data_IF_164900283542
#
_entry.id   IF_164900283542
#
_cell.length_a   1.000
_cell.length_b   1.000
_cell.length_c   1.000
_cell.angle_alpha   90.00
_cell.angle_beta   90.00
_cell.angle_gamma   90.00
#
_symmetry.space_group_name_H-M   'P 1'
#
loop_
_entity.id
_entity.type
_entity.pdbx_description
1 polymer ?
#
# COMPACT_ATOMS: atom_id res chain seq x y z
N UNK A 1 -17.94 12.36 -10.30
CA UNK A 1 -17.25 12.92 -10.05
C UNK A 1 -17.71 13.64 -8.43
N UNK A 2 -16.42 13.48 -7.72
CA UNK A 2 -16.62 13.60 -5.80
C UNK A 2 -15.43 14.71 -5.48
N UNK A 3 -15.02 15.46 -6.59
CA UNK A 3 -14.06 16.17 -6.07
C UNK A 3 -14.26 17.68 -5.15
N UNK A 4 -15.24 17.41 -4.93
CA UNK A 4 -15.60 18.87 -4.40
C UNK A 4 -16.48 18.42 -2.86
N UNK A 5 -16.68 17.18 -3.10
CA UNK A 5 -17.47 16.29 -1.44
C UNK A 5 -16.83 16.21 -0.10
N UNK A 6 -16.75 17.07 0.88
CA UNK A 6 -16.35 16.64 2.04
C UNK A 6 -17.07 15.48 2.32
N UNK A 7 -16.34 14.58 2.69
CA UNK A 7 -16.41 13.44 3.30
C UNK A 7 -15.27 12.55 3.70
N UNK A 8 -15.56 11.17 4.51
CA UNK A 8 -14.61 10.30 4.80
C UNK A 8 -14.19 9.25 3.48
N UNK A 9 -13.41 9.47 2.99
CA UNK A 9 -13.03 8.51 1.13
C UNK A 9 -12.01 7.62 1.39
N UNK A 10 -11.38 7.90 2.48
CA UNK A 10 -10.69 7.18 3.12
C UNK A 10 -10.28 5.25 2.42
N UNK A 11 -9.70 5.05 2.04
CA UNK A 11 -9.65 3.67 1.47
C UNK A 11 -8.77 2.37 2.00
N UNK A 12 -8.83 1.63 2.55
CA UNK A 12 -7.34 0.69 3.20
C UNK A 12 -7.75 -0.46 2.73
N UNK A 13 -6.57 -1.41 2.23
CA UNK A 13 -5.98 -2.89 1.70
C UNK A 13 -4.93 -3.33 1.94
N UNK A 14 -5.09 -4.25 2.77
CA UNK A 14 -3.84 -5.57 3.07
C UNK A 14 -2.63 -5.47 1.72
N UNK A 15 -1.18 -5.04 1.94
CA UNK A 15 -0.20 -5.14 1.14
C UNK A 15 0.48 -5.90 1.74
N UNK A 16 1.53 -7.14 1.02
CA UNK A 16 2.40 -7.85 1.43
C UNK A 16 3.14 -7.77 0.54
N UNK A 17 4.31 -6.90 0.64
CA UNK A 17 5.66 -6.74 0.09
C UNK A 17 6.95 -7.86 0.69
N UNK A 18 7.51 -8.08 -0.55
CA UNK A 18 8.55 -8.86 -0.79
C UNK A 18 9.89 -8.24 -0.91
N UNK A 19 10.59 -7.52 0.29
CA UNK A 19 11.57 -7.02 0.32
C UNK A 19 12.81 -7.46 0.17
N UNK A 20 13.29 -8.47 -1.30
CA UNK A 20 14.24 -9.62 -1.53
C UNK A 20 15.88 -9.17 -1.07
N UNK A 21 16.79 -9.53 -0.99
CA UNK A 21 18.25 -9.28 -1.03
C UNK A 21 18.36 -8.16 0.06
N UNK A 22 19.17 -8.76 1.62
CA UNK A 22 19.24 -8.06 2.66
C UNK A 22 20.45 -7.34 1.97
N UNK A 23 19.39 -5.63 1.82
CA UNK A 23 20.42 -4.81 1.91
C UNK A 23 21.12 -3.78 3.32
N UNK A 24 21.86 -3.49 3.84
CA UNK A 24 22.76 -3.13 4.48
C UNK A 24 21.86 -1.70 4.74
N UNK A 25 21.65 -0.97 6.00
CA UNK A 25 21.79 0.69 6.08
C UNK A 25 22.64 1.28 5.14
N UNK A 26 23.97 1.17 5.35
CA UNK A 26 24.88 1.53 4.21
C UNK A 26 24.82 1.50 3.10
N UNK A 27 24.22 0.93 2.19
CA UNK A 27 24.30 0.64 0.23
C UNK A 27 22.68 1.50 0.69
N UNK A 28 21.68 1.49 1.75
CA UNK A 28 20.28 2.51 1.53
C UNK A 28 20.49 3.46 1.87
N UNK A 29 21.60 4.46 2.83
CA UNK A 29 22.03 5.62 2.54
C UNK A 29 23.02 5.97 1.45
N UNK A 30 23.62 5.33 1.12
CA UNK A 30 24.89 5.68 -0.36
C UNK A 30 23.73 5.76 -1.29
N UNK A 31 22.45 5.65 -1.25
CA UNK A 31 21.71 5.67 -2.96
C UNK A 31 22.32 4.19 -3.39
N UNK A 32 22.55 3.30 -2.90
CA UNK A 32 23.07 2.00 -4.11
C UNK A 32 22.02 1.43 -5.46
N UNK A 33 22.69 0.95 -6.56
CA UNK A 33 22.42 0.43 -7.20
C UNK A 33 21.80 -0.93 -6.74
N UNK A 34 21.81 -0.96 -5.85
CA UNK A 34 20.89 -2.48 -5.32
C UNK A 34 19.50 -1.83 -4.88
N UNK A 35 19.41 -0.78 -4.02
CA UNK A 35 18.25 -0.26 -3.94
C UNK A 35 17.49 0.15 -5.10
N UNK A 36 17.54 0.39 -5.81
CA UNK A 36 16.91 0.63 -7.29
C UNK A 36 16.07 -0.41 -7.30
N UNK A 37 17.02 -1.53 -7.43
CA UNK A 37 16.20 -2.78 -7.98
C UNK A 37 14.85 -3.08 -7.23
N UNK A 38 15.18 -3.21 -5.52
CA UNK A 38 14.06 -3.23 -4.62
C UNK A 38 12.82 -2.62 -4.50
N UNK A 39 13.56 -1.29 -5.01
CA UNK A 39 12.31 0.42 -5.23
C UNK A 39 11.67 -0.32 -6.27
N UNK A 40 12.32 -1.00 -7.48
CA UNK A 40 11.53 -1.41 -8.53
C UNK A 40 10.71 -2.60 -8.65
N UNK A 41 11.13 -3.49 -7.68
CA UNK A 41 10.43 -4.49 -7.61
C UNK A 41 8.96 -4.28 -6.53
N UNK A 42 9.31 -3.77 -5.37
CA UNK A 42 8.05 -3.03 -4.64
C UNK A 42 7.03 -2.51 -5.59
N UNK A 43 7.53 -1.63 -6.00
CA UNK A 43 6.86 -1.13 -7.28
C UNK A 43 5.95 -1.80 -8.59
N UNK A 44 6.59 -3.07 -9.01
CA UNK A 44 6.40 -3.77 -9.72
C UNK A 44 4.98 -4.27 -8.60
N UNK A 45 5.46 -5.03 -7.34
CA UNK A 45 4.16 -5.90 -6.46
C UNK A 45 2.83 -4.96 -6.15
N UNK A 46 3.01 -3.39 -6.27
CA UNK A 46 2.33 -2.91 -5.89
C UNK A 46 1.30 -2.54 -7.06
N UNK A 47 1.97 -2.87 -8.24
CA UNK A 47 0.88 -2.38 -9.72
C UNK A 47 0.18 -3.91 -10.25
N UNK A 48 0.80 -4.86 -9.39
CA UNK A 48 -0.14 -6.30 -9.87
C UNK A 48 -1.45 -5.93 -8.43
N UNK A 49 -1.97 -5.25 -7.91
CA UNK A 49 -2.71 -5.53 -6.83
C UNK A 49 -4.36 -5.00 -7.64
N UNK A 50 -5.01 -4.99 -7.41
CA UNK A 50 -6.48 -4.82 -7.54
C UNK A 50 -6.63 -3.61 -7.39
N UNK A 51 -7.75 -2.62 -7.85
CA UNK A 51 -8.13 -1.35 -6.87
C UNK A 51 -7.94 -1.38 -5.59
N UNK A 52 -7.79 -0.57 -4.70
CA UNK A 52 -8.06 -0.99 -3.26
C UNK A 52 -9.51 -0.72 -2.76
N UNK A 53 -10.32 0.08 -3.59
CA UNK A 53 -11.77 0.31 -2.80
C UNK A 53 -12.45 -1.24 -2.50
N UNK A 54 -11.82 -2.64 -3.71
CA UNK A 54 -12.28 -3.52 -3.78
C UNK A 54 -12.36 -4.27 -2.57
N UNK A 55 -11.34 -4.20 -1.58
CA UNK A 55 -11.19 -5.07 -0.69
C UNK A 55 -12.58 -4.76 0.86
N UNK A 56 -12.30 -3.14 0.86
CA UNK A 56 -13.53 -2.63 1.97
C UNK A 56 -14.83 -2.70 0.95
N UNK A 57 -14.77 -3.19 0.12
CA UNK A 57 -16.46 -3.64 -0.20
C UNK A 57 -16.61 -5.22 0.10
N UNK A 58 -15.89 -5.86 -0.60
CA UNK A 58 -15.47 -7.11 -0.38
C UNK A 58 -16.04 -7.54 0.93
N UNK A 59 -15.15 -7.31 1.98
CA UNK A 59 -14.31 -7.31 3.79
C UNK A 59 -15.89 -6.71 4.35
N UNK A 60 -16.18 -5.92 4.36
CA UNK A 60 -17.42 -5.00 5.04
C UNK A 60 -18.81 -4.57 4.54
N UNK A 61 -18.92 -4.55 3.25
CA UNK A 61 -20.15 -4.41 2.77
C UNK A 61 -21.10 -5.55 1.56
N UNK A 62 -20.12 -7.04 1.85
CA UNK A 62 -21.05 -8.17 1.44
C UNK A 62 -21.03 -9.28 2.49
N UNK A 63 -22.15 -9.08 2.45
CA UNK A 63 -22.86 -10.33 3.50
C UNK A 63 -22.36 -11.99 3.42
N UNK A 64 -22.37 -11.98 2.11
CA UNK A 64 -22.22 -13.35 1.27
C UNK A 64 -20.49 -14.08 1.55
N UNK A 65 -19.79 -12.75 2.00
CA UNK A 65 -18.30 -13.21 2.35
C UNK A 65 -17.78 -12.96 3.19
N UNK A 66 -17.12 -13.86 4.42
CA UNK A 66 -16.48 -14.07 5.47
C UNK A 66 -14.80 -13.91 4.82
N UNK A 67 -14.51 -12.63 4.63
CA UNK A 67 -12.48 -12.77 4.45
C UNK A 67 -12.16 -13.22 5.97
N UNK A 68 -11.54 -14.04 5.83
CA UNK A 68 -10.56 -14.60 7.26
C UNK A 68 -9.63 -13.58 7.56
N UNK A 69 -9.17 -13.40 8.90
CA UNK A 69 -8.02 -12.57 9.07
C UNK A 69 -7.97 -11.48 9.70
N UNK A 70 -6.70 -11.47 10.68
CA UNK A 70 -6.39 -9.99 11.06
C UNK A 70 -6.07 -8.79 10.47
N UNK A 71 -6.27 -7.74 10.56
CA UNK A 71 -5.77 -6.18 10.54
C UNK A 71 -4.07 -6.51 10.58
N UNK A 72 -3.54 -5.69 8.72
CA UNK A 72 -2.03 -5.96 9.32
C UNK A 72 -1.61 -5.24 10.31
N UNK A 73 0.02 -5.32 10.86
CA UNK A 73 0.41 -5.03 12.16
C UNK A 73 0.56 -3.83 12.61
N UNK A 74 0.57 -3.07 10.85
CA UNK A 74 1.19 -1.85 10.61
C UNK A 74 0.30 -0.88 9.58
N UNK A 75 -0.27 -0.21 9.76
CA UNK A 75 -0.94 1.21 8.76
C UNK A 75 0.20 2.07 8.24
N UNK A 76 -0.06 1.97 6.96
CA UNK A 76 0.84 2.97 6.20
C UNK A 76 -0.51 3.99 5.26
N UNK A 77 -0.06 5.83 5.74
CA UNK A 77 -0.80 6.67 5.15
C UNK A 77 -0.04 7.93 4.32
N UNK A 78 -0.29 8.15 3.18
CA UNK A 78 0.71 9.25 2.45
C UNK A 78 -0.71 10.12 2.33
N UNK A 79 0.16 11.34 3.30
CA UNK A 79 -1.63 12.71 2.89
C UNK A 79 -1.42 13.66 1.82
N UNK A 80 -0.28 13.43 0.90
CA UNK A 80 0.16 14.07 -0.11
C UNK A 80 1.08 15.11 0.58
N UNK A 81 1.37 16.16 -0.04
CA UNK A 81 2.28 17.45 0.32
C UNK A 81 0.96 18.63 0.96
N UNK A 82 1.64 18.56 1.79
CA UNK A 82 0.87 19.80 2.91
C UNK A 82 1.11 21.04 2.72
N UNK A 83 0.97 21.94 2.06
CA UNK A 83 1.14 23.61 1.67
C UNK A 83 2.01 23.75 0.63
N UNK A 84 1.87 24.95 -0.33
CA UNK A 84 2.72 25.34 -1.25
C UNK A 84 3.83 26.54 -0.19
#
# INVERSE_FOLDING_TARGET
DLSRTVGWFTTKYPVSLTVGGGLTWAQVLAGDTALGVVVKDAKEQLRRLPDGVTYGLLRYLNDDVDLAGADPPIGFNYLGRLGA
#
